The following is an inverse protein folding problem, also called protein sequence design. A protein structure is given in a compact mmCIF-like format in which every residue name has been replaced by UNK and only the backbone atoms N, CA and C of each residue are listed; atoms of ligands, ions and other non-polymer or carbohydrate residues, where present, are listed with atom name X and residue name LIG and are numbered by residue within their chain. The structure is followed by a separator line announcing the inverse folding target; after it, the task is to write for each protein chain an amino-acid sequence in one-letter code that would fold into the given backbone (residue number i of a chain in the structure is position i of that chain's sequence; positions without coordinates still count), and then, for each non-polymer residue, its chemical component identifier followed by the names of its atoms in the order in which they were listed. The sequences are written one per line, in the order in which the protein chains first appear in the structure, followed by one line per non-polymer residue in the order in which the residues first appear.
data_IF_424456741269
#
_entry.id   IF_424456741269
#
_cell.length_a   1.000
_cell.length_b   1.000
_cell.length_c   1.000
_cell.angle_alpha   90.00
_cell.angle_beta   90.00
_cell.angle_gamma   90.00
#
_symmetry.space_group_name_H-M   'P 1'
#
loop_
_entity.id
_entity.type
_entity.pdbx_description
1 polymer ?
#
# COMPACT_ATOMS: atom_id res chain seq x y z
N UNK A 1 25.20 10.12 -15.76
CA UNK A 1 24.58 8.40 -15.57
C UNK A 1 23.78 8.38 -16.91
N UNK A 2 24.16 7.82 -17.67
CA UNK A 2 23.15 7.44 -18.42
C UNK A 2 22.37 6.24 -18.08
N UNK A 3 20.91 6.70 -18.27
CA UNK A 3 19.57 6.08 -17.49
C UNK A 3 19.67 4.54 -18.31
N UNK A 4 19.95 3.24 -16.98
CA UNK A 4 19.81 1.93 -18.38
C UNK A 4 18.33 1.92 -18.54
N UNK A 5 18.29 1.51 -19.91
CA UNK A 5 17.69 1.40 -20.74
C UNK A 5 16.30 0.24 -20.36
N UNK A 6 14.70 0.42 -19.96
CA UNK A 6 14.64 -0.68 -18.80
C UNK A 6 12.87 -0.47 -20.44
N UNK A 7 13.17 -1.34 -20.56
CA UNK A 7 11.69 -2.17 -21.59
C UNK A 7 10.68 -2.57 -20.58
N UNK A 8 9.15 -2.02 -20.37
CA UNK A 8 8.72 -1.83 -20.00
C UNK A 8 7.59 -3.19 -19.61
N UNK A 9 8.05 -4.01 -20.52
CA UNK A 9 7.59 -5.52 -20.21
C UNK A 9 8.04 -6.06 -19.12
N UNK A 10 9.24 -5.91 -19.08
CA UNK A 10 10.30 -6.85 -17.97
C UNK A 10 10.07 -5.93 -16.63
N UNK A 11 9.66 -4.59 -16.43
CA UNK A 11 9.72 -4.02 -15.28
C UNK A 11 8.49 -4.01 -15.17
N UNK A 12 7.27 -4.48 -15.62
CA UNK A 12 5.48 -5.03 -15.46
C UNK A 12 5.62 -6.11 -14.74
N UNK A 13 6.33 -7.13 -15.60
CA UNK A 13 6.46 -8.36 -14.82
C UNK A 13 7.14 -8.88 -13.59
N UNK A 14 7.90 -7.74 -12.92
CA UNK A 14 8.39 -7.66 -11.57
C UNK A 14 7.62 -6.63 -10.47
N UNK A 15 6.37 -6.14 -11.34
CA UNK A 15 5.61 -5.05 -10.53
C UNK A 15 4.28 -6.51 -10.13
N UNK A 16 4.39 -5.49 -8.58
CA UNK A 16 2.89 -6.40 -8.25
C UNK A 16 1.49 -6.20 -8.86
N UNK A 17 0.26 -7.02 -9.25
CA UNK A 17 -0.86 -6.31 -9.85
C UNK A 17 -1.33 -4.90 -9.07
N UNK A 18 -1.65 -4.33 -10.16
CA UNK A 18 -2.42 -2.85 -10.01
C UNK A 18 -3.77 -2.64 -10.64
N UNK A 19 -4.30 -2.23 -10.01
CA UNK A 19 -5.83 -1.88 -10.32
C UNK A 19 -6.24 -0.30 -9.91
N UNK A 20 -6.32 0.35 -11.34
CA UNK A 20 -6.46 2.24 -10.57
C UNK A 20 -5.07 2.61 -9.91
N UNK A 21 -4.43 2.78 -10.28
CA UNK A 21 -3.35 3.50 -9.25
C UNK A 21 -2.63 2.61 -8.45
N UNK A 22 -3.85 1.72 -7.77
CA UNK A 22 -3.05 0.91 -6.44
C UNK A 22 -2.56 -0.68 -6.41
N UNK A 23 -2.62 -1.21 -5.88
CA UNK A 23 -2.77 -2.98 -5.93
C UNK A 23 -3.96 -3.42 -5.67
N UNK A 24 -3.72 -4.55 -6.72
CA UNK A 24 -4.93 -5.06 -6.19
C UNK A 24 -5.60 -5.37 -5.56
N UNK A 25 -4.77 -5.73 -4.29
CA UNK A 25 -5.24 -6.40 -2.93
C UNK A 25 -6.04 -4.91 -2.10
N UNK A 26 -5.44 -4.14 -2.14
CA UNK A 26 -5.72 -2.68 -1.89
C UNK A 26 -6.91 -2.59 -2.37
N UNK A 27 -7.33 -2.26 -3.87
CA UNK A 27 -8.57 -1.69 -4.12
C UNK A 27 -9.33 -3.27 -3.63
N UNK A 28 -9.32 -4.49 -3.56
CA UNK A 28 -10.36 -4.79 -3.14
C UNK A 28 -10.61 -4.79 -1.55
N UNK A 29 -9.43 -4.42 -0.81
CA UNK A 29 -10.34 -3.98 0.77
C UNK A 29 -10.73 -2.64 0.92
N UNK A 30 -10.33 -1.67 -0.05
CA UNK A 30 -11.05 -0.19 -0.08
C UNK A 30 -12.58 -0.88 -0.55
N UNK A 31 -12.89 -1.47 -1.81
CA UNK A 31 -14.25 -1.90 -2.03
C UNK A 31 -15.25 -2.42 -0.62
N UNK A 32 -14.24 -3.79 -0.15
CA UNK A 32 -14.87 -4.07 1.24
C UNK A 32 -15.35 -3.09 2.50
N UNK A 33 -14.91 -2.43 2.59
CA UNK A 33 -14.75 -1.35 3.32
C UNK A 33 -15.73 0.18 2.94
N UNK A 34 -15.87 -0.18 1.39
CA UNK A 34 -16.71 0.90 0.85
C UNK A 34 -18.40 0.26 1.36
N UNK A 35 -18.53 -1.23 1.12
CA UNK A 35 -19.35 -2.05 1.10
C UNK A 35 -19.99 -1.69 2.87
N UNK A 36 -18.87 -2.09 3.50
CA UNK A 36 -18.98 -2.48 4.97
C UNK A 36 -20.00 -1.06 5.38
N UNK A 37 -19.19 0.39 5.28
CA UNK A 37 -19.82 0.98 5.91
C UNK A 37 -20.82 1.78 5.30
N UNK A 38 -21.19 1.25 3.62
CA UNK A 38 -22.70 1.86 3.44
C UNK A 38 -23.82 0.86 3.69
N UNK A 39 -23.64 -0.38 3.91
CA UNK A 39 -24.72 -1.46 5.03
C UNK A 39 -24.91 -0.60 6.23
N UNK A 40 -23.69 0.18 7.07
CA UNK A 40 -23.67 0.87 8.32
C UNK A 40 -24.29 1.79 8.47
N UNK A 41 -24.18 2.58 7.42
CA UNK A 41 -24.56 3.95 7.39
C UNK A 41 -25.77 4.08 6.46
N UNK A 42 -25.78 3.34 5.52
CA UNK A 42 -27.04 3.66 4.45
C UNK A 42 -27.26 4.77 3.80
N UNK A 43 -26.02 5.33 3.86
CA UNK A 43 -25.48 6.43 2.74
C UNK A 43 -24.38 6.53 1.89
N UNK A 44 -24.93 7.58 0.88
CA UNK A 44 -24.19 7.76 -0.27
C UNK A 44 -22.73 8.30 0.17
N UNK A 45 -22.38 9.32 0.93
CA UNK A 45 -21.41 9.89 1.62
C UNK A 45 -20.32 8.99 1.48
N UNK A 46 -20.57 7.27 1.90
CA UNK A 46 -19.57 6.26 2.18
C UNK A 46 -18.81 6.19 0.47
N UNK A 47 -18.86 7.20 -0.70
CA UNK A 47 -18.57 6.90 -1.93
C UNK A 47 -17.52 7.67 -1.69
N UNK A 48 -17.44 9.19 -1.32
CA UNK A 48 -16.47 10.02 -1.25
C UNK A 48 -15.66 9.62 -0.01
N UNK A 49 -16.15 8.47 0.83
CA UNK A 49 -15.04 8.02 2.30
C UNK A 49 -14.17 7.04 1.25
N UNK A 50 -14.88 6.34 0.27
CA UNK A 50 -13.97 5.52 -0.72
C UNK A 50 -13.20 6.03 -1.59
N UNK A 51 -13.48 7.32 -1.73
CA UNK A 51 -12.74 7.94 -3.24
C UNK A 51 -11.51 8.32 -2.29
N UNK A 52 -11.54 8.84 -1.40
CA UNK A 52 -10.66 9.59 -0.50
C UNK A 52 -9.66 8.70 0.08
N UNK A 53 -9.83 7.56 0.30
CA UNK A 53 -9.08 6.46 0.79
C UNK A 53 -8.25 5.74 -0.03
N UNK A 54 -8.75 5.54 -1.12
CA UNK A 54 -8.74 5.44 -2.56
C UNK A 54 -7.01 5.83 -3.04
N UNK A 55 -7.99 7.24 -3.03
CA UNK A 55 -6.92 8.39 -3.45
C UNK A 55 -5.52 8.56 -2.44
N UNK A 56 -5.73 8.65 -1.20
CA UNK A 56 -4.17 8.07 -0.53
C UNK A 56 -3.74 7.27 -0.84
N UNK A 57 -4.37 6.05 -1.46
CA UNK A 57 -3.47 4.70 -1.84
C UNK A 57 -2.95 4.91 -2.99
N UNK A 58 -3.47 5.95 -3.94
CA UNK A 58 -2.47 5.91 -5.28
C UNK A 58 -1.68 6.97 -4.97
N UNK A 59 -1.97 7.76 -4.06
CA UNK A 59 -0.76 8.46 -3.53
C UNK A 59 0.74 7.98 -3.48
N UNK A 60 0.52 7.33 -2.45
CA UNK A 60 1.57 6.13 -1.48
C UNK A 60 2.21 5.62 -3.14
N UNK A 61 0.93 5.10 -3.51
CA UNK A 61 1.87 4.02 -4.86
C UNK A 61 2.76 4.95 -5.83
N UNK A 62 2.63 5.95 -5.81
CA UNK A 62 3.21 7.31 -7.13
C UNK A 62 4.76 7.20 -6.93
N UNK A 63 5.49 6.90 -5.54
CA UNK A 63 6.37 6.44 -5.82
C UNK A 63 6.96 5.12 -5.58
N UNK A 64 6.42 4.20 -4.93
CA UNK A 64 6.67 2.42 -4.80
C UNK A 64 5.13 1.96 -4.64
N UNK A 65 5.55 1.23 -6.30
CA UNK A 65 4.36 0.37 -6.48
C UNK A 65 3.97 -0.55 -5.08
N UNK A 66 4.88 -1.41 -4.68
CA UNK A 66 4.93 -2.08 -3.58
C UNK A 66 4.35 -1.79 -2.15
N UNK A 67 4.20 -0.51 -2.12
CA UNK A 67 4.39 0.02 -0.68
C UNK A 67 3.27 -0.78 0.04
N UNK A 68 2.15 -1.04 -0.54
CA UNK A 68 1.63 -1.93 0.67
C UNK A 68 2.26 -3.25 1.33
N UNK A 69 2.66 -3.74 0.24
CA UNK A 69 3.73 -5.16 0.56
C UNK A 69 4.22 -4.56 1.70
N UNK A 70 5.63 -3.75 1.44
CA UNK A 70 7.02 -3.43 2.00
C UNK A 70 6.03 -3.03 3.59
N UNK A 71 5.05 -2.43 3.66
CA UNK A 71 4.31 -2.20 4.34
C UNK A 71 4.00 -2.96 5.62
N UNK A 72 3.41 -3.94 5.15
CA UNK A 72 2.64 -5.15 5.81
C UNK A 72 4.14 -6.27 5.77
N UNK A 73 4.99 -6.42 4.67
CA UNK A 73 6.03 -7.06 5.53
C UNK A 73 7.10 -6.43 6.62
N UNK A 74 6.99 -5.00 6.43
CA UNK A 74 7.54 -4.00 8.07
C UNK A 74 6.67 -4.54 9.12
N UNK A 75 5.31 -4.34 9.28
CA UNK A 75 4.16 -4.29 10.03
C UNK A 75 4.65 -6.19 11.03
N UNK A 76 4.50 -7.35 9.97
CA UNK A 76 4.62 -8.62 10.19
C UNK A 76 5.78 -9.14 10.74
N UNK A 77 7.25 -8.46 9.94
CA UNK A 77 8.16 -9.49 10.25
C UNK A 77 9.13 -8.45 10.94
N UNK A 78 9.21 -7.27 11.01
CA UNK A 78 10.13 -5.99 11.31
C UNK A 78 9.47 -4.97 12.35
N UNK A 79 8.86 -5.53 13.04
CA UNK A 79 8.22 -4.67 14.10
C UNK A 79 8.80 -3.76 15.14
N UNK A 80 8.49 -2.61 15.81
CA UNK A 80 9.76 -1.79 15.94
C UNK A 80 9.77 -2.27 18.06
N UNK A 81 11.21 -2.50 17.71
CA UNK A 81 11.30 -2.90 19.22
C UNK A 81 11.55 -1.97 20.56
N UNK A 82 11.62 -2.32 21.67
CA UNK A 82 11.30 -1.85 22.77
C UNK A 82 12.13 -0.44 22.77
N UNK A 83 13.71 -0.70 22.67
CA UNK A 83 15.11 -0.08 22.69
C UNK A 83 15.22 1.00 21.34
N UNK A 84 14.01 0.73 20.38
CA UNK A 84 14.61 1.75 19.01
C UNK A 84 14.37 3.07 18.93
N UNK A 85 13.89 3.48 19.89
CA UNK A 85 13.82 4.82 20.64
C UNK A 85 15.55 5.13 20.68
N UNK A 86 16.21 4.49 21.63
CA UNK A 86 17.51 4.44 21.64
C UNK A 86 18.60 4.30 20.53
N UNK A 87 18.24 3.47 19.42
CA UNK A 87 18.90 3.13 18.89
C UNK A 87 19.01 3.73 17.28
N UNK A 88 17.25 4.08 16.83
CA UNK A 88 16.73 4.80 15.88
C UNK A 88 16.88 3.46 14.81
N UNK A 89 17.05 2.01 15.34
CA UNK A 89 16.90 0.83 14.23
C UNK A 89 16.28 -0.15 15.05
N UNK A 90 16.25 -1.63 14.17
CA UNK A 90 15.97 -2.25 14.72
C UNK A 90 17.38 -3.06 14.98
N UNK A 91 17.58 -4.03 16.16
CA UNK A 91 18.74 -4.86 16.17
C UNK A 91 18.69 -6.47 15.57
N UNK A 92 19.20 -6.59 14.43
CA UNK A 92 19.30 -8.08 14.28
C UNK A 92 19.86 -9.02 15.40
N UNK A 93 18.68 -9.62 16.42
CA UNK A 93 19.68 -10.46 17.26
C UNK A 93 19.24 -12.05 16.33
N UNK A 94 20.22 -12.84 16.14
CA UNK A 94 19.70 -14.25 15.54
C UNK A 94 19.10 -15.16 16.64
#
# INVERSE_FOLDING_TARGET
MDRVDQDILFVALTRPQMFAGVTYSYFVVNAVLATELFLVFGSFWVLLAALLIHGVGAILCLREPRFFDLWLAKVRRCPRVRNYRLWRCNSYRP
#
